data_IF_026106132243
#
_entry.id   IF_026106132243
#
_cell.length_a   1.000
_cell.length_b   1.000
_cell.length_c   1.000
_cell.angle_alpha   90.00
_cell.angle_beta   90.00
_cell.angle_gamma   90.00
#
_symmetry.space_group_name_H-M   'P 1'
#
loop_
_entity.id
_entity.type
_entity.pdbx_description
1 polymer ?
#
# COMPACT_ATOMS: atom_id res chain seq x y z
N UNK A 1 -16.49 -37.76 -8.44
CA UNK A 1 -16.45 -36.23 -7.43
C UNK A 1 -15.67 -36.28 -7.07
N UNK A 2 -14.85 -34.87 -6.96
CA UNK A 2 -13.73 -34.66 -6.50
C UNK A 2 -14.58 -33.74 -5.27
N UNK A 3 -13.97 -34.04 -4.16
CA UNK A 3 -14.47 -33.39 -2.78
C UNK A 3 -13.35 -32.03 -2.75
N UNK A 4 -14.38 -31.02 -2.80
CA UNK A 4 -13.48 -29.46 -2.60
C UNK A 4 -12.96 -28.96 -1.19
N UNK A 5 -12.95 -30.83 -0.20
CA UNK A 5 -11.61 -30.18 0.42
C UNK A 5 -10.09 -30.48 0.17
N UNK A 6 -10.27 -31.60 -0.97
CA UNK A 6 -8.73 -31.72 -1.54
C UNK A 6 -8.01 -30.73 -2.26
N UNK A 7 -8.87 -29.35 -3.05
CA UNK A 7 -8.33 -28.59 -3.35
C UNK A 7 -7.81 -27.68 -1.66
N UNK A 8 -8.48 -27.51 -1.00
CA UNK A 8 -8.74 -27.01 -0.04
C UNK A 8 -7.19 -27.56 0.97
N UNK A 9 -7.23 -28.69 1.14
CA UNK A 9 -5.97 -29.56 1.45
C UNK A 9 -4.87 -28.82 0.96
N UNK A 10 -4.51 -28.55 -0.27
CA UNK A 10 -3.60 -28.67 -1.14
C UNK A 10 -3.54 -26.84 -0.54
N UNK A 11 -4.22 -26.23 -0.88
CA UNK A 11 -4.03 -24.57 -0.53
C UNK A 11 -3.21 -24.79 1.47
N UNK A 12 -4.17 -25.42 1.95
CA UNK A 12 -3.07 -25.32 2.82
C UNK A 12 -1.98 -25.81 3.39
N UNK A 13 -1.46 -27.28 2.86
CA UNK A 13 -0.27 -27.43 2.65
C UNK A 13 1.25 -26.45 2.39
N UNK A 14 0.63 -25.45 0.87
CA UNK A 14 1.00 -24.99 0.36
C UNK A 14 1.45 -23.41 1.02
N UNK A 15 -0.01 -23.08 1.34
CA UNK A 15 -0.02 -22.03 2.34
C UNK A 15 1.18 -22.16 3.80
N UNK A 16 1.28 -22.88 4.51
CA UNK A 16 1.88 -23.37 5.52
C UNK A 16 3.58 -23.52 5.24
N UNK A 17 3.79 -24.27 4.15
CA UNK A 17 5.39 -24.64 3.94
C UNK A 17 5.41 -26.05 4.23
N UNK A 18 4.28 -26.82 4.03
CA UNK A 18 4.16 -28.39 4.35
C UNK A 18 3.24 -28.64 5.25
N UNK A 19 2.84 -30.30 5.03
CA UNK A 19 2.21 -30.81 5.69
C UNK A 19 2.59 -30.76 7.27
N UNK A 20 3.67 -30.71 8.12
CA UNK A 20 3.42 -30.83 9.39
C UNK A 20 2.94 -29.14 9.65
N UNK A 21 3.08 -28.58 9.23
CA UNK A 21 2.78 -26.67 9.69
C UNK A 21 0.95 -26.76 9.47
N UNK A 22 1.02 -27.09 8.16
CA UNK A 22 -0.75 -27.59 7.59
C UNK A 22 -1.47 -28.31 8.70
N UNK A 23 -0.70 -29.33 9.49
CA UNK A 23 -1.17 -30.06 10.27
C UNK A 23 -1.71 -29.36 11.73
N UNK A 24 -1.14 -28.61 12.06
CA UNK A 24 -0.76 -27.68 13.32
C UNK A 24 -2.10 -26.78 12.96
N UNK A 25 -1.76 -25.58 11.99
CA UNK A 25 -2.54 -24.51 11.88
C UNK A 25 -4.45 -25.19 11.63
N UNK A 26 -4.44 -26.45 11.46
CA UNK A 26 -5.65 -27.09 10.99
C UNK A 26 -7.01 -27.88 11.68
N UNK A 27 -5.77 -28.66 12.52
CA UNK A 27 -6.47 -29.61 13.20
C UNK A 27 -6.35 -30.76 12.31
N UNK A 28 -6.25 -30.93 11.28
CA UNK A 28 -6.23 -31.85 10.43
C UNK A 28 -4.89 -32.90 10.62
N UNK A 29 -5.32 -34.31 10.02
CA UNK A 29 -3.70 -35.04 10.56
C UNK A 29 -2.70 -35.28 9.64
N UNK A 30 -1.54 -35.17 9.57
CA UNK A 30 -0.91 -35.11 8.66
C UNK A 30 -0.88 -35.72 7.48
N UNK A 31 -1.19 -37.37 7.98
CA UNK A 31 -1.86 -38.26 6.96
C UNK A 31 -2.73 -38.33 6.37
N UNK A 32 -3.77 -37.51 6.64
CA UNK A 32 -5.25 -37.31 6.06
C UNK A 32 -4.68 -36.08 4.68
N UNK A 33 -3.94 -35.02 5.34
CA UNK A 33 -3.65 -34.21 3.98
C UNK A 33 -2.28 -34.89 3.41
N UNK A 34 -1.84 -35.55 3.64
CA UNK A 34 -0.83 -36.40 2.25
C UNK A 34 -1.43 -37.35 1.56
N UNK A 35 -2.48 -38.11 2.22
CA UNK A 35 -3.50 -38.78 1.43
C UNK A 35 -3.85 -39.04 0.39
N UNK A 36 -4.53 -37.26 0.70
CA UNK A 36 -5.56 -36.74 -0.05
C UNK A 36 -5.01 -35.71 -1.32
N UNK A 37 -4.21 -35.37 -0.96
CA UNK A 37 -2.90 -34.71 -1.83
C UNK A 37 -2.36 -35.69 -2.97
N UNK A 38 -2.46 -36.99 -2.36
CA UNK A 38 -1.80 -37.99 -3.26
C UNK A 38 -2.77 -38.58 -4.32
N UNK A 39 -4.17 -38.77 -3.58
CA UNK A 39 -5.44 -39.13 -4.25
C UNK A 39 -5.79 -38.08 -5.27
N UNK A 40 -5.77 -36.72 -5.23
CA UNK A 40 -5.72 -35.80 -6.49
C UNK A 40 -4.63 -35.86 -7.43
N UNK A 41 -3.18 -36.05 -7.11
CA UNK A 41 -2.04 -36.18 -7.73
C UNK A 41 -2.05 -37.34 -8.72
N UNK A 42 -2.38 -38.57 -8.00
CA UNK A 42 -2.64 -39.55 -8.80
C UNK A 42 -4.11 -39.69 -10.26
N UNK A 43 -4.94 -39.05 -9.46
CA UNK A 43 -5.90 -38.87 -10.23
C UNK A 43 -6.04 -38.28 -11.48
N UNK A 44 -5.61 -36.94 -11.39
CA UNK A 44 -5.20 -36.30 -12.90
C UNK A 44 -3.54 -36.71 -13.49
N UNK A 45 -3.26 -37.36 -12.69
CA UNK A 45 -1.92 -37.81 -13.46
C UNK A 45 -0.77 -37.00 -13.45
N UNK A 46 -1.04 -36.03 -12.48
CA UNK A 46 0.28 -34.78 -12.16
C UNK A 46 1.22 -34.60 -10.91
N UNK A 47 2.18 -34.52 -11.04
CA UNK A 47 2.59 -33.41 -9.82
C UNK A 47 2.16 -32.32 -9.01
N UNK A 48 1.82 -32.34 -8.11
CA UNK A 48 2.21 -30.64 -7.47
C UNK A 48 2.95 -30.56 -6.64
N UNK A 49 3.50 -31.63 -5.66
CA UNK A 49 4.52 -31.25 -4.90
C UNK A 49 5.46 -32.28 -5.19
N UNK A 50 6.83 -31.69 -5.16
CA UNK A 50 8.24 -32.68 -5.51
C UNK A 50 8.17 -33.31 -4.36
N UNK A 51 8.19 -34.68 -3.83
CA UNK A 51 8.64 -35.02 -2.81
C UNK A 51 10.23 -35.74 -2.66
N UNK A 52 10.53 -34.67 -1.82
CA UNK A 52 11.82 -34.77 -1.47
C UNK A 52 12.00 -35.27 0.83
N UNK A 53 12.28 -36.05 0.86
CA UNK A 53 12.41 -36.00 2.34
C UNK A 53 13.12 -35.08 2.93
N UNK A 54 13.83 -34.59 2.48
CA UNK A 54 14.95 -33.52 2.97
C UNK A 54 13.63 -31.74 2.79
N UNK A 55 13.15 -31.53 1.53
CA UNK A 55 12.58 -30.17 1.71
C UNK A 55 11.05 -30.59 1.20
N UNK A 56 10.17 -29.58 1.33
CA UNK A 56 9.03 -29.39 0.92
C UNK A 56 9.48 -28.06 -0.43
N UNK A 57 9.03 -28.40 -1.27
CA UNK A 57 8.55 -27.61 -2.50
C UNK A 57 7.90 -28.26 -3.66
N UNK A 58 7.07 -26.82 -3.89
CA UNK A 58 6.04 -27.02 -4.99
C UNK A 58 6.49 -27.31 -6.04
N UNK A 59 5.94 -27.83 -7.04
CA UNK A 59 5.85 -27.76 -8.81
C UNK A 59 5.42 -26.10 -9.38
N UNK A 60 5.99 -25.96 -10.64
CA UNK A 60 5.21 -25.04 -11.54
C UNK A 60 3.98 -24.99 -11.63
N UNK A 61 3.26 -26.55 -12.01
CA UNK A 61 1.87 -26.81 -11.62
C UNK A 61 1.32 -26.60 -10.87
N UNK A 62 2.17 -26.87 -9.66
CA UNK A 62 1.35 -27.21 -8.25
C UNK A 62 1.54 -25.23 -7.94
N UNK A 63 2.04 -24.15 -8.36
CA UNK A 63 1.74 -23.06 -7.81
C UNK A 63 0.78 -22.44 -8.46
N UNK A 64 1.03 -22.73 -10.09
CA UNK A 64 -0.91 -22.24 -10.60
C UNK A 64 -1.89 -23.02 -10.27
N UNK A 65 -1.77 -24.07 -10.10
CA UNK A 65 -2.74 -24.86 -9.36
C UNK A 65 -3.45 -24.68 -7.50
N UNK A 66 -2.21 -23.66 -6.98
CA UNK A 66 -2.41 -23.17 -5.50
C UNK A 66 -2.80 -21.96 -5.91
N UNK A 67 -2.71 -21.08 -7.01
CA UNK A 67 -3.19 -19.89 -7.20
C UNK A 67 -5.16 -19.99 -7.75
N UNK A 68 -5.20 -20.77 -8.35
CA UNK A 68 -6.84 -21.32 -8.29
C UNK A 68 -7.24 -21.91 -7.09
N UNK A 69 -6.57 -22.60 -6.22
CA UNK A 69 -7.26 -23.17 -4.67
C UNK A 69 -7.24 -21.56 -3.83
N UNK A 70 -6.32 -21.07 -3.96
CA UNK A 70 -6.69 -19.52 -3.39
C UNK A 70 -7.71 -18.75 -3.49
N UNK A 71 -8.26 -18.87 -5.00
CA UNK A 71 -9.56 -18.21 -5.37
C UNK A 71 -10.67 -19.06 -5.02
N UNK A 72 -10.68 -20.29 -5.06
CA UNK A 72 -11.60 -21.60 -4.35
C UNK A 72 -12.05 -21.11 -2.70
N UNK A 73 -11.09 -20.82 -2.33
CA UNK A 73 -10.62 -20.89 -0.76
C UNK A 73 -11.68 -19.58 -0.48
N UNK A 74 -11.30 -19.03 -1.07
CA UNK A 74 -11.97 -17.15 -1.00
C UNK A 74 -13.24 -17.16 -1.37
N UNK A 75 -14.00 -17.70 -1.88
CA UNK A 75 -15.28 -18.03 -2.72
C UNK A 75 -16.20 -18.24 -1.12
N UNK A 76 -15.50 -19.98 -0.96
CA UNK A 76 -16.11 -20.42 0.47
C UNK A 76 -16.54 -19.54 1.47
N UNK A 77 -15.46 -18.70 2.45
CA UNK A 77 -15.68 -17.64 2.96
C UNK A 77 -16.27 -16.50 2.28
N UNK A 78 -16.91 -16.46 1.02
CA UNK A 78 -17.66 -15.45 0.29
C UNK A 78 -18.65 -16.09 1.04
N UNK A 79 -19.14 -17.40 0.42
CA UNK A 79 -20.14 -17.87 0.69
C UNK A 79 -20.64 -18.02 2.25
N UNK A 80 -19.73 -17.82 3.04
CA UNK A 80 -20.00 -18.47 4.66
C UNK A 80 -20.48 -16.88 5.11
N UNK A 81 -19.65 -15.45 4.73
CA UNK A 81 -20.39 -14.01 4.74
C UNK A 81 -21.26 -13.95 4.32
N UNK A 82 -22.23 -14.62 3.62
CA UNK A 82 -23.88 -14.01 2.87
C UNK A 82 -24.67 -14.76 4.41
N UNK A 83 -24.46 -15.94 5.02
CA UNK A 83 -24.56 -16.46 6.07
C UNK A 83 -24.73 -15.80 7.26
N UNK A 84 -23.71 -14.91 7.23
CA UNK A 84 -22.85 -14.61 8.45
C UNK A 84 -23.59 -12.77 8.37
N UNK A 85 -23.82 -12.28 7.22
CA UNK A 85 -24.35 -10.69 7.58
C UNK A 85 -25.48 -10.12 8.17
N UNK A 86 -26.59 -10.84 8.38
CA UNK A 86 -27.31 -10.92 8.91
C UNK A 86 -27.56 -10.57 10.74
N UNK A 87 -26.28 -10.62 11.08
CA UNK A 87 -25.79 -10.93 12.62
C UNK A 87 -24.52 -9.98 13.38
N UNK A 88 -24.07 -9.57 12.30
CA UNK A 88 -22.30 -9.53 12.86
C UNK A 88 -21.76 -7.92 13.01
N UNK A 89 -21.08 -7.53 13.86
CA UNK A 89 -20.24 -6.40 14.23
C UNK A 89 -19.15 -6.57 13.03
N UNK A 90 -18.39 -5.36 12.83
CA UNK A 90 -16.91 -5.62 12.20
C UNK A 90 -16.10 -6.85 13.13
N UNK A 91 -15.21 -7.91 12.23
CA UNK A 91 -14.32 -8.36 13.73
C UNK A 91 -13.12 -9.01 12.82
N UNK A 92 -12.18 -9.15 13.35
CA UNK A 92 -11.43 -9.90 12.58
C UNK A 92 -9.94 -9.43 12.27
N UNK A 93 -8.77 -9.47 12.30
CA UNK A 93 -7.65 -9.11 11.89
C UNK A 93 -7.79 -8.82 10.24
N UNK A 94 -6.82 -7.40 10.04
CA UNK A 94 -6.30 -7.23 8.49
C UNK A 94 -5.49 -6.41 8.24
N UNK A 95 -4.81 -7.14 7.16
CA UNK A 95 -3.51 -6.75 7.26
C UNK A 95 -3.35 -5.46 6.43
N UNK A 96 -2.57 -4.88 6.43
CA UNK A 96 -2.75 -3.64 5.69
C UNK A 96 -1.14 -2.68 4.94
N UNK A 97 -1.17 -2.51 3.77
CA UNK A 97 0.47 -1.65 3.81
C UNK A 97 0.28 -0.10 3.43
N UNK A 98 1.20 0.60 3.96
CA UNK A 98 0.58 1.82 3.93
C UNK A 98 2.16 3.12 3.30
N UNK A 99 2.40 3.62 2.94
CA UNK A 99 3.78 4.62 3.03
C UNK A 99 3.47 5.38 4.07
N UNK A 100 4.98 4.96 5.25
CA UNK A 100 5.04 5.56 6.41
C UNK A 100 4.40 6.93 6.35
N UNK A 101 4.85 8.04 5.63
CA UNK A 101 4.87 9.31 5.72
C UNK A 101 3.06 9.26 5.71
N UNK A 102 1.98 8.73 4.60
CA UNK A 102 0.97 8.36 4.70
C UNK A 102 0.42 8.50 5.88
N UNK A 103 1.10 6.83 6.49
CA UNK A 103 0.22 6.25 7.69
C UNK A 103 0.31 7.88 8.69
N UNK A 104 1.46 8.32 9.11
CA UNK A 104 1.72 9.39 9.87
C UNK A 104 0.62 10.62 9.97
N UNK A 105 0.39 11.00 8.58
CA UNK A 105 -0.30 12.54 8.54
C UNK A 105 -1.66 12.53 7.93
N UNK A 106 -2.34 11.30 7.13
CA UNK A 106 -3.54 10.78 6.89
C UNK A 106 -3.78 9.73 7.37
N UNK A 107 -3.56 8.85 7.63
CA UNK A 107 -4.22 7.29 8.11
C UNK A 107 -4.50 6.96 9.13
N UNK A 108 -3.29 7.37 10.39
CA UNK A 108 -3.39 7.17 11.45
C UNK A 108 -4.82 7.68 11.76
N UNK A 109 -5.38 8.77 12.38
CA UNK A 109 -6.49 9.07 12.69
C UNK A 109 -7.61 8.44 12.57
N UNK A 110 -7.69 7.96 11.47
CA UNK A 110 -8.93 7.33 10.72
C UNK A 110 -8.72 6.07 11.20
N UNK A 111 -7.58 4.95 11.23
CA UNK A 111 -7.56 3.91 11.49
C UNK A 111 -7.41 3.76 12.96
N UNK A 112 -7.01 4.66 14.06
CA UNK A 112 -7.58 5.14 15.10
C UNK A 112 -9.03 5.15 15.51
N UNK A 113 -9.31 5.96 14.68
CA UNK A 113 -11.20 5.75 15.48
C UNK A 113 -12.08 4.78 14.58
N UNK A 114 -11.66 4.26 13.55
CA UNK A 114 -12.16 2.98 13.28
C UNK A 114 -12.05 2.15 14.20
N UNK A 115 -10.95 1.83 14.93
CA UNK A 115 -10.75 0.83 15.93
C UNK A 115 -11.38 0.85 17.41
N UNK A 116 -11.87 2.82 17.54
CA UNK A 116 -12.55 3.02 18.62
C UNK A 116 -14.03 2.10 17.98
N UNK A 117 -14.24 2.32 16.73
CA UNK A 117 -15.44 2.49 16.67
C UNK A 117 -16.08 0.56 16.46
N UNK A 118 -14.68 -0.38 15.93
CA UNK A 118 -15.60 -1.68 15.82
C UNK A 118 -13.64 -2.50 16.75
N UNK A 119 -14.45 -2.31 18.37
CA UNK A 119 -13.32 -2.72 19.18
C UNK A 119 -13.17 -4.09 18.93
N UNK A 120 -13.61 -4.51 18.11
CA UNK A 120 -13.44 -6.72 18.13
C UNK A 120 -12.36 -6.67 16.62
N UNK A 121 -12.01 -5.37 16.14
CA UNK A 121 -11.38 -5.82 14.93
C UNK A 121 -10.12 -5.36 15.34
N UNK A 122 -8.56 -6.28 14.28
CA UNK A 122 -7.78 -6.14 14.65
C UNK A 122 -6.72 -5.60 13.37
N UNK A 123 -6.15 -5.14 13.42
CA UNK A 123 -5.07 -4.01 12.52
C UNK A 123 -3.55 -4.51 12.11
N UNK A 124 -3.16 -5.31 11.82
CA UNK A 124 -1.42 -5.16 11.01
C UNK A 124 -1.22 -4.48 9.91
N UNK A 125 0.08 -3.50 10.30
CA UNK A 125 0.40 -2.74 9.36
C UNK A 125 1.92 -2.94 8.75
N UNK A 126 2.09 -2.70 7.88
CA UNK A 126 3.04 -3.02 6.72
C UNK A 126 3.48 -1.53 6.37
N UNK A 127 4.52 -1.38 7.11
CA UNK A 127 4.80 0.58 6.94
C UNK A 127 5.59 0.41 5.30
N UNK A 128 5.33 0.82 4.43
CA UNK A 128 6.42 0.47 3.04
C UNK A 128 6.44 1.34 2.28
N UNK A 129 7.05 1.64 1.01
CA UNK A 129 6.97 2.47 -0.35
C UNK A 129 6.89 1.73 -1.45
N UNK A 130 7.51 0.36 -1.10
CA UNK A 130 7.45 -0.83 -2.19
C UNK A 130 5.87 -0.71 -2.63
N UNK A 131 5.58 -1.48 -3.88
CA UNK A 131 4.71 -2.12 -4.39
C UNK A 131 4.57 -3.58 -3.91
N UNK A 132 3.52 -3.63 -2.92
CA UNK A 132 3.35 -5.02 -2.37
C UNK A 132 2.48 -5.93 -3.47
N UNK A 133 3.05 -7.18 -3.14
CA UNK A 133 1.82 -8.31 -4.16
C UNK A 133 0.88 -8.68 -3.00
N UNK A 134 -0.58 -8.14 -3.06
CA UNK A 134 -1.35 -8.73 -2.53
C UNK A 134 -1.78 -10.25 -1.65
N UNK A 135 -1.25 -11.06 -2.61
CA UNK A 135 -1.68 -12.67 -2.38
C UNK A 135 -0.39 -12.96 -1.51
N UNK A 136 1.12 -12.97 -2.28
CA UNK A 136 2.30 -13.61 -2.31
C UNK A 136 2.41 -12.46 -0.72
N UNK A 137 2.26 -11.42 0.04
CA UNK A 137 2.58 -10.61 0.88
C UNK A 137 1.80 -11.04 1.86
N UNK A 138 0.27 -11.70 1.84
CA UNK A 138 -0.57 -11.71 2.78
C UNK A 138 -1.00 -10.44 2.96
N UNK A 139 -1.04 -9.38 2.26
CA UNK A 139 -1.88 -8.21 2.51
C UNK A 139 -3.91 -7.93 2.23
N UNK A 140 -4.21 -7.76 2.90
CA UNK A 140 -5.72 -7.41 2.78
C UNK A 140 -5.73 -6.42 2.19
N UNK A 141 -5.42 -5.54 2.48
CA UNK A 141 -5.52 -3.79 1.48
C UNK A 141 -3.56 -3.39 1.51
N UNK A 142 -3.42 -2.94 0.06
CA UNK A 142 -2.92 -1.98 0.61
C UNK A 142 -3.33 -0.35 0.09
N UNK A 143 -2.67 1.00 0.83
CA UNK A 143 -2.83 2.20 0.88
C UNK A 143 -1.66 2.26 -0.41
N UNK A 144 -2.00 3.09 -1.33
CA UNK A 144 -0.61 3.66 -2.41
C UNK A 144 -1.09 5.05 -2.56
N UNK A 145 0.32 5.75 -3.10
CA UNK A 145 -0.07 6.64 -4.02
C UNK A 145 0.37 6.26 -5.81
N UNK A 146 -0.73 6.56 -6.67
CA UNK A 146 0.11 6.07 -7.90
C UNK A 146 0.00 7.34 -9.01
N UNK A 147 1.64 7.14 -9.73
CA UNK A 147 1.82 7.93 -10.45
C UNK A 147 1.58 8.12 -12.09
N UNK A 148 1.57 6.24 -12.26
CA UNK A 148 1.41 5.95 -13.86
C UNK A 148 0.18 4.93 -13.69
N UNK A 149 -0.49 4.57 -14.90
CA UNK A 149 -1.33 4.07 -15.32
C UNK A 149 -1.70 2.95 -15.13
N UNK A 150 -0.84 2.06 -15.40
CA UNK A 150 -1.05 0.43 -15.23
C UNK A 150 -0.96 -0.15 -14.20
N UNK A 151 -2.23 -1.25 -14.25
CA UNK A 151 -2.52 -1.82 -13.29
C UNK A 151 -3.20 -3.54 -13.79
N UNK A 152 -3.03 -4.20 -12.42
CA UNK A 152 -2.97 -5.91 -12.65
C UNK A 152 -4.41 -5.77 -12.55
N UNK A 153 -5.28 -6.94 -13.39
CA UNK A 153 -6.57 -6.67 -13.73
C UNK A 153 -7.53 -7.80 -12.55
N UNK A 154 -6.77 -8.46 -11.71
CA UNK A 154 -6.99 -9.20 -10.76
C UNK A 154 -7.78 -8.17 -9.50
N UNK A 155 -7.33 -7.10 -9.06
CA UNK A 155 -6.89 -6.22 -8.23
C UNK A 155 -8.78 -5.01 -8.69
N UNK A 156 -8.99 -4.90 -7.51
CA UNK A 156 -9.91 -3.75 -7.43
C UNK A 156 -9.03 -2.56 -6.93
N UNK A 157 -9.09 -1.66 -7.83
CA UNK A 157 -8.33 -0.29 -7.37
C UNK A 157 -9.38 0.90 -7.21
N UNK A 158 -9.75 1.37 -6.19
CA UNK A 158 -10.15 2.39 -5.59
C UNK A 158 -9.58 3.83 -5.48
N UNK A 159 -9.47 4.56 -6.98
CA UNK A 159 -9.01 6.10 -6.54
C UNK A 159 -9.86 7.19 -5.39
N UNK A 160 -9.29 7.50 -4.70
CA UNK A 160 -9.69 8.17 -3.15
C UNK A 160 -10.07 9.76 -3.61
N UNK A 161 -8.32 10.26 -3.93
CA UNK A 161 -8.57 11.80 -3.80
C UNK A 161 -6.83 11.89 -4.72
N UNK A 162 -6.74 12.92 -5.38
CA UNK A 162 -5.67 13.79 -6.67
C UNK A 162 -5.13 13.98 -4.97
N UNK A 163 -3.78 13.74 -5.69
CA UNK A 163 -2.17 14.46 -4.67
C UNK A 163 -1.72 15.03 -5.62
N UNK A 164 -0.51 15.80 -5.31
CA UNK A 164 0.87 16.16 -5.74
C UNK A 164 1.72 16.71 -4.85
N UNK A 165 2.79 16.85 -4.82
CA UNK A 165 3.85 17.24 -4.42
C UNK A 165 4.44 18.50 -5.05
N UNK A 166 4.93 19.24 -3.75
CA UNK A 166 5.56 20.76 -3.99
C UNK A 166 6.57 20.84 -3.09
N UNK A 167 7.46 21.80 -3.73
CA UNK A 167 8.78 22.49 -3.15
C UNK A 167 8.50 23.13 -1.50
N UNK A 168 9.55 22.83 -0.54
CA UNK A 168 9.21 23.31 0.71
C UNK A 168 10.36 23.44 1.55
N UNK A 169 10.46 24.81 2.15
CA UNK A 169 11.69 24.68 2.67
C UNK A 169 11.54 25.14 4.08
N UNK A 170 12.03 25.14 5.30
CA UNK A 170 12.30 25.69 6.37
C UNK A 170 12.36 27.75 6.18
N UNK A 171 11.50 28.21 7.39
CA UNK A 171 11.84 29.57 7.49
C UNK A 171 13.70 29.84 7.35
N UNK A 172 14.06 28.76 8.06
CA UNK A 172 15.40 28.97 8.97
C UNK A 172 16.27 28.99 7.66
N UNK A 173 16.22 27.93 6.59
CA UNK A 173 16.93 27.62 5.87
C UNK A 173 17.02 29.47 4.25
N UNK A 174 15.96 29.89 4.88
CA UNK A 174 15.67 31.00 3.71
C UNK A 174 16.20 32.06 4.34
N UNK A 175 15.91 32.27 6.07
CA UNK A 175 16.31 33.66 6.81
C UNK A 175 15.91 34.66 5.94
N UNK A 176 14.61 34.70 5.79
CA UNK A 176 14.00 35.78 5.41
C UNK A 176 13.97 36.28 3.54
N UNK A 177 14.81 35.31 2.96
CA UNK A 177 15.04 35.14 1.74
C UNK A 177 13.09 34.82 0.60
N UNK A 178 13.10 35.56 -0.29
CA UNK A 178 11.99 34.98 -1.16
C UNK A 178 12.45 34.32 -2.41
N UNK A 179 11.52 33.73 -2.65
CA UNK A 179 12.60 32.13 -3.97
C UNK A 179 11.05 32.70 -5.00
N UNK A 180 11.36 33.52 -6.06
CA UNK A 180 10.80 33.95 -6.90
C UNK A 180 10.52 33.24 -8.12
N UNK A 181 11.77 32.84 -8.56
CA UNK A 181 12.03 32.12 -9.74
C UNK A 181 13.17 30.67 -9.34
N UNK A 182 12.60 29.62 -10.34
CA UNK A 182 13.35 28.76 -10.35
C UNK A 182 14.88 28.48 -10.70
N UNK A 183 15.25 29.67 -11.03
CA UNK A 183 16.70 29.70 -11.28
C UNK A 183 17.37 29.77 -9.66
N UNK A 184 16.93 30.28 -8.66
CA UNK A 184 17.42 30.34 -7.60
C UNK A 184 17.35 29.56 -6.66
N UNK A 185 16.93 28.29 -6.94
CA UNK A 185 16.71 27.40 -6.60
C UNK A 185 18.24 26.53 -6.10
N UNK A 186 19.27 26.55 -7.16
CA UNK A 186 20.52 26.33 -7.28
C UNK A 186 21.12 27.14 -5.96
N UNK A 187 20.99 27.55 -5.30
CA UNK A 187 21.68 28.67 -4.32
C UNK A 187 21.26 28.15 -2.94
N UNK A 188 20.38 27.02 -2.74
CA UNK A 188 20.23 26.66 -1.62
C UNK A 188 20.28 24.75 -1.75
N UNK A 189 20.44 24.37 -0.55
CA UNK A 189 21.27 23.01 -0.82
C UNK A 189 19.70 22.24 -1.09
N UNK A 190 19.43 20.96 -1.92
CA UNK A 190 18.43 20.15 -2.34
C UNK A 190 18.44 19.00 -1.27
N UNK A 191 17.19 18.29 -0.82
CA UNK A 191 17.42 17.12 -0.58
C UNK A 191 16.24 16.44 -1.02
N UNK A 192 17.27 14.87 -1.39
CA UNK A 192 15.66 14.02 -2.16
C UNK A 192 15.68 12.72 -2.11
N UNK A 193 14.18 12.04 -2.07
CA UNK A 193 14.09 10.99 -2.32
C UNK A 193 14.44 9.98 -3.03
N UNK A 194 14.96 8.94 -2.53
CA UNK A 194 16.14 7.64 -3.66
C UNK A 194 17.55 8.06 -3.84
N UNK A 195 18.31 6.95 -3.57
CA UNK A 195 19.50 6.70 -3.12
C UNK A 195 20.72 6.41 -4.35
N UNK A 196 20.01 5.94 -5.36
CA UNK A 196 20.27 5.04 -6.73
C UNK A 196 20.37 5.48 -7.91
N UNK A 197 20.19 6.83 -8.38
CA UNK A 197 20.04 7.84 -8.97
C UNK A 197 21.17 8.16 -9.74
N UNK A 198 21.82 8.46 -11.11
CA UNK A 198 23.09 8.73 -11.21
C UNK A 198 23.04 10.02 -11.07
N UNK A 199 21.65 10.76 -11.81
CA UNK A 199 21.46 11.78 -11.61
C UNK A 199 19.92 12.18 -11.04
N UNK A 200 19.69 13.66 -10.17
CA UNK A 200 18.62 13.95 -9.54
C UNK A 200 17.85 15.32 -10.08
N UNK A 201 16.79 15.15 -10.86
CA UNK A 201 15.89 16.68 -11.00
C UNK A 201 14.75 16.38 -9.90
N UNK A 202 14.35 17.88 -10.56
CA UNK A 202 12.52 18.38 -10.05
C UNK A 202 12.00 18.43 -11.20
N UNK A 203 11.01 17.72 -11.55
CA UNK A 203 10.47 17.38 -12.55
C UNK A 203 9.03 18.51 -12.40
N UNK A 204 9.27 19.80 -12.61
CA UNK A 204 7.87 21.14 -12.17
C UNK A 204 7.02 21.00 -13.33
N UNK A 205 5.81 21.29 -13.42
CA UNK A 205 5.34 21.38 -14.18
C UNK A 205 4.20 22.93 -13.39
N UNK A 206 4.24 23.92 -13.91
CA UNK A 206 3.37 25.23 -14.05
C UNK A 206 2.13 24.95 -13.75
N UNK A 207 0.93 25.07 -12.95
CA UNK A 207 -0.19 25.12 -13.21
C UNK A 207 -0.80 26.21 -13.67
N UNK A 208 -0.60 27.06 -14.19
CA UNK A 208 -1.02 27.90 -14.90
C UNK A 208 -1.06 28.32 -16.61
N UNK A 209 0.23 27.77 -16.76
CA UNK A 209 0.76 27.50 -18.59
C UNK A 209 1.34 26.37 -18.24
N UNK A 210 0.99 25.31 -19.40
CA UNK A 210 0.85 24.27 -19.76
C UNK A 210 2.74 24.63 -20.06
N UNK A 211 3.61 24.25 -18.99
CA UNK A 211 5.00 24.51 -19.21
C UNK A 211 5.74 23.95 -17.99
N UNK A 212 6.72 22.63 -18.32
CA UNK A 212 7.72 21.79 -17.80
C UNK A 212 8.69 22.32 -17.76
N UNK A 213 9.39 22.38 -16.72
CA UNK A 213 10.87 22.21 -16.36
C UNK A 213 11.99 21.33 -15.68
N UNK A 214 12.91 20.83 -16.15
CA UNK A 214 13.52 20.07 -15.53
C UNK A 214 15.16 20.63 -14.53
N UNK A 215 15.00 20.57 -12.94
CA UNK A 215 15.97 21.37 -12.38
C UNK A 215 16.96 20.60 -12.25
N UNK A 216 18.13 20.24 -12.46
CA UNK A 216 19.17 19.28 -12.25
C UNK A 216 19.77 19.65 -10.86
N UNK A 217 19.48 18.57 -10.13
CA UNK A 217 20.30 18.84 -8.19
C UNK A 217 21.44 18.10 -8.45
N UNK A 218 22.02 18.94 -7.17
CA UNK A 218 23.16 18.30 -6.56
C UNK A 218 22.85 17.87 -4.75
N UNK A 219 22.23 16.75 -4.58
CA UNK A 219 21.64 17.06 -3.01
C UNK A 219 22.59 16.78 -1.94
N UNK A 220 22.38 17.75 -1.26
CA UNK A 220 23.02 16.98 0.09
C UNK A 220 22.69 16.02 0.69
N UNK A 221 21.58 15.81 0.90
CA UNK A 221 20.99 14.58 1.77
C UNK A 221 20.29 13.73 0.43
N UNK A 222 20.59 12.71 0.77
CA UNK A 222 19.98 11.70 -0.56
C UNK A 222 19.09 10.48 0.85
N UNK A 223 17.60 9.96 0.38
CA UNK A 223 17.66 9.31 1.72
C UNK A 223 16.09 8.34 0.74
N UNK A 224 16.38 7.26 1.32
CA UNK A 224 14.76 6.10 0.69
C UNK A 224 13.63 6.31 1.72
N UNK A 225 13.54 6.94 2.72
CA UNK A 225 12.51 7.46 3.53
C UNK A 225 12.41 8.54 3.23
N UNK A 226 10.88 9.06 2.49
CA UNK A 226 10.41 9.73 3.07
C UNK A 226 10.07 10.99 3.97
N UNK A 227 9.87 10.28 4.90
CA UNK A 227 9.79 10.76 6.44
C UNK A 227 11.09 11.26 7.02
N UNK A 228 12.23 10.84 6.46
CA UNK A 228 13.60 11.47 7.03
C UNK A 228 13.75 12.13 5.66
N UNK A 229 13.43 12.51 4.71
CA UNK A 229 13.30 14.01 3.96
C UNK A 229 12.76 14.85 4.78
N UNK A 230 11.38 14.88 4.78
CA UNK A 230 10.08 15.44 5.62
C UNK A 230 11.39 16.02 7.01
N UNK A 231 11.93 15.11 7.96
CA UNK A 231 12.18 15.74 8.99
C UNK A 231 13.29 16.93 8.51
N UNK A 232 14.37 16.15 7.60
CA UNK A 232 15.73 17.31 7.27
C UNK A 232 14.92 18.60 6.63
N UNK A 233 13.84 18.79 5.76
CA UNK A 233 13.51 19.83 5.22
C UNK A 233 13.26 20.78 6.80
N UNK A 234 12.14 20.26 8.04
CA UNK A 234 11.87 20.57 9.15
C UNK A 234 13.03 21.37 9.50
N UNK A 235 14.29 20.55 9.84
CA UNK A 235 15.49 21.05 10.18
C UNK A 235 16.40 21.78 9.41
N UNK A 236 15.71 22.71 8.61
CA UNK A 236 16.64 23.38 7.75
C UNK A 236 17.84 23.16 7.01
N UNK A 237 17.75 22.32 6.81
CA UNK A 237 18.72 20.94 6.34
C UNK A 237 18.97 21.55 4.06
N UNK A 238 18.03 21.77 3.68
CA UNK A 238 17.48 21.77 2.19
C UNK A 238 16.28 21.84 1.86
N UNK A 239 15.89 22.19 0.80
CA UNK A 239 14.43 22.11 -0.03
C UNK A 239 14.08 20.68 -0.49
N UNK A 240 13.09 20.12 -0.41
CA UNK A 240 12.29 19.40 -0.79
C UNK A 240 11.44 19.44 -1.46
N UNK A 241 10.95 18.34 -2.30
CA UNK A 241 9.73 17.79 -3.22
C UNK A 241 8.90 16.35 -2.22
N UNK A 242 7.98 17.35 -1.45
CA UNK A 242 7.30 16.77 -0.58
C UNK A 242 5.55 16.52 -1.25
N UNK A 243 5.10 14.98 -0.71
CA UNK A 243 3.64 14.99 -1.00
C UNK A 243 3.18 16.68 0.49
N UNK A 244 2.16 17.59 -0.94
CA UNK A 244 1.49 18.43 -0.83
C UNK A 244 0.51 17.57 1.16
N UNK A 245 -0.17 17.18 0.84
CA UNK A 245 -0.93 16.75 1.93
C UNK A 245 -0.17 16.49 3.49
N UNK A 246 1.23 16.26 3.40
CA UNK A 246 1.96 15.97 4.74
C UNK A 246 2.31 16.88 5.40
N UNK A 247 2.89 18.69 4.32
CA UNK A 247 3.56 19.26 4.60
C UNK A 247 2.51 20.41 4.93
N UNK A 248 1.06 20.44 4.49
CA UNK A 248 0.49 21.66 4.44
C UNK A 248 0.28 22.02 5.88
N UNK A 249 0.02 21.29 6.82
CA UNK A 249 -0.40 21.89 8.21
C UNK A 249 1.02 22.80 8.53
N UNK A 250 2.03 22.15 8.03
CA UNK A 250 3.52 23.40 8.87
C UNK A 250 3.50 24.14 7.60
N UNK A 251 3.25 24.41 6.55
CA UNK A 251 2.77 25.42 5.83
C UNK A 251 1.73 26.41 6.66
N UNK A 252 0.79 26.07 6.67
CA UNK A 252 -0.37 26.60 7.40
C UNK A 252 0.27 27.58 8.77
N UNK A 253 1.17 26.79 9.76
CA UNK A 253 1.46 26.73 10.74
C UNK A 253 3.12 27.76 10.47
N UNK A 254 3.74 28.10 9.51
CA UNK A 254 4.44 28.65 8.94
C UNK A 254 5.87 27.92 9.53
N UNK A 255 5.58 26.82 9.66
CA UNK A 255 6.97 25.93 9.96
C UNK A 255 7.97 25.52 8.71
N UNK A 256 7.09 25.18 7.79
CA UNK A 256 7.49 25.58 6.44
C UNK A 256 7.01 26.45 5.39
N UNK A 257 7.90 27.27 4.77
CA UNK A 257 7.29 27.61 3.41
C UNK A 257 7.22 26.57 1.87
N UNK A 258 5.52 27.02 1.67
CA UNK A 258 5.62 26.86 0.36
C UNK A 258 6.24 27.32 -0.55
N UNK A 259 7.85 26.96 -1.68
CA UNK A 259 8.49 27.92 -2.68
C UNK A 259 7.87 27.39 -3.67
N UNK A 260 7.72 28.54 -4.73
CA UNK A 260 7.19 28.77 -5.95
C UNK A 260 5.82 27.86 -6.03
N UNK A 261 4.65 27.98 -5.72
CA UNK A 261 3.31 28.00 -5.60
C UNK A 261 2.22 27.95 -6.41
N UNK A 262 2.99 28.24 -8.04
CA UNK A 262 2.49 27.88 -9.19
C UNK A 262 3.17 26.71 -10.07
N UNK A 263 3.92 26.34 -9.21
CA UNK A 263 4.77 24.81 -9.51
C UNK A 263 4.29 23.49 -8.95
N UNK A 264 4.56 22.55 -9.32
CA UNK A 264 4.12 21.54 -8.49
C UNK A 264 5.08 20.24 -9.57
N UNK A 265 5.05 18.74 -8.63
CA UNK A 265 5.60 17.52 -9.06
C UNK A 265 4.71 16.61 -8.49
N UNK A 266 5.11 15.14 -9.36
CA UNK A 266 4.67 13.93 -8.92
C UNK A 266 3.02 14.44 -8.80
N UNK A 267 2.37 14.59 -10.28
CA UNK A 267 0.69 14.16 -9.67
C UNK A 267 0.06 12.92 -10.35
N UNK A 268 -0.02 12.55 -8.85
CA UNK A 268 -0.71 10.99 -8.66
C UNK A 268 -2.27 11.32 -8.24
N UNK A 269 -2.20 10.06 -7.84
CA UNK A 269 -4.00 9.66 -7.02
C UNK A 269 -3.56 8.50 -5.57
N UNK A 270 -4.05 9.15 -4.86
CA UNK A 270 -4.13 8.22 -3.51
C UNK A 270 -5.26 6.93 -4.04
N UNK A 271 -4.62 5.91 -3.66
CA UNK A 271 -5.81 4.54 -3.95
C UNK A 271 -6.08 3.37 -3.01
N UNK A 272 -6.55 3.02 -2.93
CA UNK A 272 -6.88 1.49 -1.96
C UNK A 272 -7.19 0.27 -3.54
N UNK A 273 -6.28 -0.07 -2.56
CA UNK A 273 -5.85 -1.44 -3.98
C UNK A 273 -6.48 -2.99 -2.78
N UNK A 274 -7.17 -3.52 -3.01
CA UNK A 274 -7.47 -4.37 -2.94
C UNK A 274 -8.05 -5.63 -3.79
N UNK A 275 -7.72 -7.39 -3.46
CA UNK A 275 -7.99 -8.75 -4.27
C UNK A 275 -10.00 -8.44 -4.24
N UNK A 276 -9.99 -8.75 -6.05
CA UNK A 276 -11.55 -9.06 -6.14
C UNK A 276 -12.09 -10.14 -5.60
N UNK A 277 -12.63 -10.01 -4.03
CA UNK A 277 -13.38 -11.11 -3.95
C UNK A 277 -14.93 -11.17 -3.95
N UNK A 278 -15.64 -11.52 -4.71
CA UNK A 278 -16.93 -11.53 -4.46
C UNK A 278 -17.25 -12.02 -3.05
N UNK A 279 -17.91 -11.17 -2.40
CA UNK A 279 -18.18 -11.68 -0.33
C UNK A 279 -17.32 -10.95 -0.09
N UNK A 280 -16.76 -9.96 -0.39
CA UNK A 280 -15.47 -9.26 0.80
C UNK A 280 -16.41 -9.28 2.09
N UNK A 281 -15.06 -9.72 3.65
CA UNK A 281 -15.58 -9.59 4.69
C UNK A 281 -16.11 -8.06 5.00
N UNK A 282 -17.53 -8.04 6.11
CA UNK A 282 -18.20 -6.56 6.51
C UNK A 282 -16.86 -5.80 6.75
N UNK A 283 -16.06 -6.16 7.76
CA UNK A 283 -14.92 -5.44 8.43
C UNK A 283 -14.16 -4.77 6.83
N UNK A 284 -14.13 -5.19 6.17
CA UNK A 284 -13.35 -4.47 4.81
C UNK A 284 -14.29 -3.62 4.17
N UNK A 285 -15.34 -4.07 3.96
CA UNK A 285 -16.22 -2.86 3.37
C UNK A 285 -16.25 -2.06 4.34
N UNK A 286 -16.41 -2.04 5.28
CA UNK A 286 -16.85 -1.27 6.15
C UNK A 286 -15.43 -0.35 6.55
N UNK A 287 -14.60 -0.78 6.58
CA UNK A 287 -13.15 0.15 6.59
C UNK A 287 -13.00 0.43 5.20
N UNK A 288 -13.03 0.02 4.15
CA UNK A 288 -12.63 0.93 3.07
C UNK A 288 -13.45 2.03 2.72
N UNK A 289 -14.81 2.25 3.03
CA UNK A 289 -15.93 2.80 3.20
C UNK A 289 -15.51 4.07 3.69
N UNK A 290 -14.63 3.63 5.01
CA UNK A 290 -14.53 4.78 6.28
C UNK A 290 -13.22 5.25 5.51
N UNK A 291 -11.99 4.30 5.40
CA UNK A 291 -11.00 5.54 4.62
C UNK A 291 -11.40 6.24 3.42
N UNK A 292 -12.22 5.83 2.81
CA UNK A 292 -12.62 6.81 1.23
C UNK A 292 -12.70 7.91 2.27
N UNK A 293 -14.31 7.87 3.20
CA UNK A 293 -15.03 9.05 3.06
C UNK A 293 -14.01 9.91 4.10
N UNK A 294 -12.95 9.81 5.12
CA UNK A 294 -12.47 10.33 5.83
C UNK A 294 -11.07 10.89 4.79
N UNK A 295 -10.33 9.99 4.11
CA UNK A 295 -9.38 10.73 3.61
C UNK A 295 -9.88 11.83 2.52
N UNK A 296 -11.45 11.54 2.19
CA UNK A 296 -12.28 12.45 1.02
C UNK A 296 -12.30 14.03 1.83
N UNK A 297 -13.00 13.99 3.22
CA UNK A 297 -13.19 14.89 4.38
C UNK A 297 -11.63 15.49 4.20
N UNK A 298 -10.32 14.65 4.74
CA UNK A 298 -9.40 15.60 5.00
C UNK A 298 -8.97 16.44 3.31
N UNK A 299 -9.02 16.03 2.28
CA UNK A 299 -8.78 16.60 0.96
C UNK A 299 -9.97 18.05 0.70
N UNK A 300 -10.89 17.92 0.86
CA UNK A 300 -12.05 19.09 1.25
C UNK A 300 -11.24 20.07 2.17
N UNK A 301 -11.27 19.56 3.56
CA UNK A 301 -10.80 20.77 4.54
C UNK A 301 -9.34 21.83 3.62
N UNK A 302 -9.03 20.67 2.71
CA UNK A 302 -8.07 21.54 1.94
C UNK A 302 -8.04 22.26 0.68
N UNK A 303 -9.00 22.30 0.05
CA UNK A 303 -9.54 22.90 -1.26
C UNK A 303 -8.83 24.04 -1.67
N UNK A 304 -8.01 24.43 -1.11
CA UNK A 304 -7.09 25.31 -1.88
C UNK A 304 -6.25 24.60 -3.02
N UNK A 305 -6.05 23.15 -3.03
CA UNK A 305 -4.99 23.07 -3.82
C UNK A 305 -5.61 22.18 -4.74
N UNK A 306 -6.92 22.18 -5.43
CA UNK A 306 -6.92 21.38 -6.42
C UNK A 306 -6.03 21.42 -7.64
N UNK A 307 -5.64 20.13 -8.24
CA UNK A 307 -4.73 20.21 -9.01
C UNK A 307 -5.59 20.26 -10.49
#
# INVERSE_FOLDING_TARGET
MHSFDDYYYFFLVVKHGGFSAASEASNITKSKLSRRILDLEHQFNVSLIQRSTRHFKVTPLGQEFYEECCKVSAQVECANHVLLKQKSEPQGLIKISCPALMMHFQVRTLLNQFLKDYPKVQIELELTSRRVDLLHDDIDLAIRTNFQANEDSSLIVRDVIKTTHCLVASPELLQGRQIRHFTELHEFPSIVLGTQKSQYYWHLHNREHDEVIDIPLQPRIKSNDLAGVYYAVRDGLGIADLPYLAVEQDIQQGRLIHILPEWCSNLGTVQLVYASRKGQRLVMEKLIDYLIKGLKDLARDHLGYTP
#
